data_IF_091993938989
#
_entry.id   IF_091993938989
#
_cell.length_a   1.000
_cell.length_b   1.000
_cell.length_c   1.000
_cell.angle_alpha   90.00
_cell.angle_beta   90.00
_cell.angle_gamma   90.00
#
_symmetry.space_group_name_H-M   'P 1'
#
loop_
_entity.id
_entity.type
_entity.pdbx_description
1 polymer ?
#
# COMPACT_ATOMS: atom_id res chain seq x y z
N UNK A 1 15.93 14.49 6.79
CA UNK A 1 15.56 13.52 5.37
C UNK A 1 14.22 13.00 5.39
N UNK A 2 13.94 13.07 4.36
CA UNK A 2 12.31 12.57 4.29
C UNK A 2 12.53 11.34 3.03
N UNK A 3 11.53 10.43 3.09
CA UNK A 3 11.59 9.63 2.28
C UNK A 3 10.21 9.17 1.57
N UNK A 4 10.07 9.51 0.05
CA UNK A 4 8.81 9.19 -0.54
C UNK A 4 9.15 7.64 -0.76
N UNK A 5 7.35 7.12 -0.41
CA UNK A 5 7.06 5.93 -0.97
C UNK A 5 5.86 5.80 -2.04
N UNK A 6 5.81 4.92 -2.62
CA UNK A 6 4.62 5.27 -3.65
C UNK A 6 3.14 5.53 -2.79
N UNK A 7 3.33 5.01 -1.98
CA UNK A 7 1.79 5.05 -1.15
C UNK A 7 1.73 6.53 -1.13
N UNK A 8 2.82 7.40 -1.00
CA UNK A 8 2.65 8.53 -1.23
C UNK A 8 2.19 9.83 -2.24
N UNK A 9 2.43 8.70 -3.22
CA UNK A 9 1.92 9.31 -4.34
C UNK A 9 0.64 8.79 -5.24
N UNK A 10 -0.24 8.41 -4.61
CA UNK A 10 -1.45 7.93 -5.08
C UNK A 10 -2.17 9.46 -4.82
N UNK A 11 -2.72 9.21 -6.12
CA UNK A 11 -4.08 10.42 -6.55
C UNK A 11 -5.34 9.48 -6.68
N UNK A 12 -6.70 10.44 -6.24
CA UNK A 12 -7.70 9.63 -7.48
C UNK A 12 -8.44 10.06 -8.48
N UNK A 13 -8.39 9.51 -9.32
CA UNK A 13 -8.65 9.59 -10.73
C UNK A 13 -9.82 10.49 -11.15
N UNK A 14 -10.60 11.03 -11.51
CA UNK A 14 -12.12 11.49 -11.95
C UNK A 14 -12.84 9.92 -11.57
N UNK A 15 -12.70 9.02 -11.79
CA UNK A 15 -13.19 7.63 -11.23
C UNK A 15 -13.10 7.29 -9.74
N UNK A 16 -12.43 8.35 -9.24
CA UNK A 16 -12.57 8.01 -7.71
C UNK A 16 -11.64 6.49 -7.97
N UNK A 17 -10.97 6.39 -8.85
CA UNK A 17 -10.25 5.29 -8.62
C UNK A 17 -8.61 5.28 -7.71
N UNK A 18 -7.99 5.44 -7.01
CA UNK A 18 -6.73 5.39 -6.72
C UNK A 18 -5.24 5.14 -8.29
N UNK A 19 -5.12 5.70 -8.13
CA UNK A 19 -3.73 5.63 -9.49
C UNK A 19 -2.50 6.47 -9.02
N UNK A 20 -1.53 6.25 -9.26
CA UNK A 20 0.10 6.51 -9.83
C UNK A 20 0.18 6.85 -11.12
N UNK A 21 -0.10 8.65 -11.67
CA UNK A 21 0.05 8.68 -12.91
C UNK A 21 1.37 8.74 -12.95
N UNK A 22 2.05 8.81 -14.49
CA UNK A 22 3.31 9.00 -14.36
C UNK A 22 3.24 10.58 -15.12
N UNK A 23 4.60 11.57 -14.68
CA UNK A 23 4.65 12.65 -15.31
C UNK A 23 5.43 13.43 -13.78
N UNK A 24 5.61 14.33 -14.04
CA UNK A 24 6.89 15.34 -13.14
C UNK A 24 5.72 15.82 -12.00
N UNK A 25 6.15 15.40 -10.77
CA UNK A 25 5.58 15.65 -9.56
C UNK A 25 7.05 17.00 -9.08
N UNK A 26 6.17 18.12 -8.61
CA UNK A 26 6.91 19.27 -7.98
C UNK A 26 6.75 19.30 -6.49
N UNK A 27 8.18 18.76 -6.02
CA UNK A 27 8.07 18.83 -4.51
C UNK A 27 8.49 19.82 -3.92
N UNK A 28 7.69 20.27 -3.10
CA UNK A 28 7.64 21.67 -2.04
C UNK A 28 7.40 21.35 -1.00
N UNK A 29 8.91 21.41 -0.34
CA UNK A 29 8.88 21.84 1.21
C UNK A 29 9.35 23.11 2.13
N UNK A 30 8.29 23.32 2.90
CA UNK A 30 8.10 25.25 3.24
C UNK A 30 7.12 24.60 4.63
N UNK A 31 7.41 26.06 4.94
CA UNK A 31 6.81 26.12 7.20
C UNK A 31 5.36 26.06 6.39
N UNK A 32 4.76 26.63 5.12
CA UNK A 32 3.35 26.97 4.99
C UNK A 32 3.12 26.79 3.01
N UNK A 33 2.21 26.35 2.77
CA UNK A 33 1.91 26.97 1.34
C UNK A 33 2.47 28.49 0.58
N UNK A 34 2.73 29.48 1.51
CA UNK A 34 3.31 30.70 1.15
C UNK A 34 4.83 31.34 1.68
N UNK A 35 5.10 29.93 2.13
CA UNK A 35 6.74 30.10 2.84
C UNK A 35 7.77 28.28 1.93
N UNK A 36 7.89 28.29 1.02
CA UNK A 36 8.02 27.05 -0.01
C UNK A 36 9.83 27.93 0.29
N UNK A 37 10.64 26.67 0.55
CA UNK A 37 11.97 26.85 0.97
C UNK A 37 13.27 25.80 0.46
N UNK A 38 12.09 24.61 0.05
CA UNK A 38 12.77 23.67 -0.92
C UNK A 38 12.07 23.27 -2.14
N UNK A 39 12.16 23.15 -3.47
CA UNK A 39 11.74 23.05 -3.98
C UNK A 39 12.75 21.60 -4.69
N UNK A 40 11.99 20.43 -5.62
CA UNK A 40 12.73 19.65 -6.56
C UNK A 40 11.63 18.53 -7.39
N UNK A 41 11.78 17.89 -8.41
CA UNK A 41 10.92 17.48 -9.05
C UNK A 41 11.00 15.84 -9.25
N UNK A 42 10.39 15.28 -8.92
CA UNK A 42 10.28 14.02 -9.06
C UNK A 42 9.50 13.62 -9.90
N UNK A 43 10.18 12.36 -11.46
CA UNK A 43 9.67 12.16 -12.65
C UNK A 43 8.92 10.93 -12.37
N UNK A 44 7.95 10.47 -12.40
CA UNK A 44 7.58 9.05 -12.03
C UNK A 44 7.31 8.88 -14.07
N UNK A 45 7.70 7.33 -13.91
CA UNK A 45 7.93 7.07 -15.41
C UNK A 45 7.12 5.67 -15.29
N UNK A 46 6.70 5.50 -16.27
CA UNK A 46 5.52 4.68 -16.99
C UNK A 46 4.11 4.64 -17.57
N UNK A 47 3.43 4.24 -17.46
CA UNK A 47 1.84 4.20 -17.93
C UNK A 47 1.24 4.42 -16.58
N UNK A 48 0.04 5.25 -16.22
CA UNK A 48 -0.59 5.14 -15.50
C UNK A 48 -1.31 3.99 -15.22
N UNK A 49 -1.55 3.55 -13.91
CA UNK A 49 -1.36 2.54 -13.52
C UNK A 49 -2.21 2.21 -11.88
N UNK A 50 -4.01 2.49 -12.38
CA UNK A 50 -4.68 2.16 -11.52
C UNK A 50 -4.38 0.69 -10.57
N UNK A 51 -4.63 0.36 -9.20
CA UNK A 51 -4.79 -0.49 -8.71
C UNK A 51 -5.62 -1.76 -9.55
N UNK A 52 -6.54 -2.00 -10.27
CA UNK A 52 -7.00 -2.69 -11.13
C UNK A 52 -6.33 -3.12 -11.92
N UNK A 53 -6.05 -2.30 -12.69
CA UNK A 53 -4.68 -2.22 -13.55
C UNK A 53 -3.40 -3.19 -13.47
N UNK A 54 -2.81 -2.89 -12.17
CA UNK A 54 -1.66 -3.84 -11.64
C UNK A 54 -2.35 -5.10 -11.19
N UNK A 55 -3.82 -5.32 -10.87
CA UNK A 55 -4.14 -6.50 -10.56
C UNK A 55 -4.18 -7.57 -11.80
N UNK A 56 -4.56 -6.75 -12.95
CA UNK A 56 -4.98 -7.59 -14.77
C UNK A 56 -3.43 -7.97 -14.76
N UNK A 57 -2.40 -7.01 -14.95
CA UNK A 57 -1.37 -7.01 -15.11
C UNK A 57 -0.55 -8.86 -14.85
N UNK A 58 -0.85 -8.89 -13.50
CA UNK A 58 -0.55 -10.53 -12.91
C UNK A 58 -0.90 -11.39 -13.62
N UNK A 59 -2.48 -11.10 -13.69
CA UNK A 59 -3.43 -12.43 -14.54
C UNK A 59 -3.37 -12.41 -15.72
N UNK A 60 -2.50 -11.99 -16.86
CA UNK A 60 -2.09 -12.33 -18.34
C UNK A 60 -1.34 -13.21 -18.35
N UNK A 61 -0.77 -13.93 -17.21
CA UNK A 61 0.32 -14.94 -17.30
C UNK A 61 -0.20 -16.15 -16.79
N UNK A 62 -1.14 -17.26 -17.03
CA UNK A 62 -1.49 -18.30 -16.85
C UNK A 62 -2.95 -18.43 -15.82
N UNK A 63 -3.85 -18.58 -16.32
CA UNK A 63 -4.82 -18.84 -16.14
C UNK A 63 -4.96 -20.48 -16.10
N UNK A 64 -3.75 -20.67 -15.10
CA UNK A 64 -3.61 -22.55 -14.49
C UNK A 64 -4.12 -22.36 -13.11
N UNK A 65 -5.24 -22.77 -12.59
CA UNK A 65 -5.65 -23.93 -11.58
C UNK A 65 -5.14 -23.06 -10.27
N UNK A 66 -5.70 -22.58 -9.35
CA UNK A 66 -5.42 -22.45 -7.95
C UNK A 66 -5.44 -23.58 -7.27
N UNK A 67 -3.83 -23.97 -7.39
CA UNK A 67 -3.07 -25.05 -6.39
C UNK A 67 -1.85 -24.43 -5.63
N UNK A 68 -2.14 -23.52 -4.57
CA UNK A 68 -1.04 -23.28 -3.93
C UNK A 68 -0.05 -22.50 -4.71
N UNK A 69 -0.44 -21.69 -5.58
CA UNK A 69 0.37 -20.51 -5.65
C UNK A 69 0.44 -19.57 -4.54
N UNK A 70 1.73 -19.17 -4.12
CA UNK A 70 1.92 -17.86 -3.30
C UNK A 70 2.37 -17.21 -4.12
N UNK A 71 1.04 -15.76 -3.59
CA UNK A 71 1.12 -14.98 -4.38
C UNK A 71 1.79 -13.27 -3.68
N UNK A 72 2.71 -12.43 -4.35
CA UNK A 72 3.25 -11.66 -3.37
C UNK A 72 2.29 -10.35 -3.32
N UNK A 73 1.93 -10.19 -2.09
CA UNK A 73 1.24 -8.81 -1.66
C UNK A 73 2.15 -7.84 -0.82
N UNK A 74 1.66 -6.76 -1.00
CA UNK A 74 2.36 -5.12 -0.12
C UNK A 74 0.99 -4.45 -0.25
N UNK A 75 1.65 -3.52 0.10
CA UNK A 75 0.97 -2.63 0.83
C UNK A 75 1.43 -1.93 1.83
N UNK A 76 0.30 -0.10 2.40
CA UNK A 76 0.97 0.35 3.34
C UNK A 76 0.11 -0.19 4.56
N UNK A 77 0.48 0.03 5.90
CA UNK A 77 -0.83 0.51 6.72
C UNK A 77 -0.77 1.56 7.57
N UNK A 78 -1.85 2.40 7.43
CA UNK A 78 -1.90 3.38 8.38
C UNK A 78 -2.88 4.06 9.19
N UNK A 79 -3.11 4.68 9.95
CA UNK A 79 -4.07 4.50 10.87
C UNK A 79 -5.58 5.88 10.32
N UNK A 80 -6.48 6.52 11.09
CA UNK A 80 -7.27 7.33 10.84
C UNK A 80 -6.95 8.72 10.46
N UNK A 81 -5.94 8.47 10.66
CA UNK A 81 -5.11 9.88 10.45
C UNK A 81 -4.37 10.05 8.95
N UNK A 82 -4.05 9.22 8.80
CA UNK A 82 -3.45 8.91 7.28
C UNK A 82 -1.45 8.74 8.01
N UNK A 83 -1.45 8.51 8.90
CA UNK A 83 0.01 8.59 9.08
C UNK A 83 0.50 6.74 8.95
N UNK A 84 1.74 6.64 8.19
CA UNK A 84 2.08 5.43 8.50
C UNK A 84 2.39 4.96 9.46
N UNK A 85 1.85 3.45 9.87
CA UNK A 85 2.24 2.31 10.82
C UNK A 85 3.05 1.59 10.98
N UNK A 86 4.29 1.68 11.57
CA UNK A 86 5.70 0.69 12.03
C UNK A 86 5.24 -0.61 12.80
N UNK A 87 5.76 -1.34 12.32
CA UNK A 87 5.65 -2.75 13.60
C UNK A 87 4.43 -3.08 13.44
N UNK A 88 3.33 -3.29 12.85
CA UNK A 88 2.24 -3.79 12.78
C UNK A 88 2.57 -5.33 11.69
N UNK A 89 2.33 -6.22 12.69
CA UNK A 89 2.11 -7.45 12.36
C UNK A 89 1.46 -7.72 11.26
N UNK A 90 2.30 -8.39 10.50
CA UNK A 90 1.16 -9.30 8.96
C UNK A 90 1.15 -10.83 9.03
N UNK A 91 0.41 -11.24 8.88
CA UNK A 91 -0.09 -12.79 9.25
C UNK A 91 -0.90 -13.18 7.91
N UNK A 92 -0.34 -14.30 7.08
CA UNK A 92 -1.20 -14.62 6.40
C UNK A 92 -0.71 -16.44 6.44
N UNK A 93 -1.57 -17.49 7.45
CA UNK A 93 -1.22 -18.66 7.43
C UNK A 93 0.16 -18.62 8.61
N UNK A 94 1.07 -19.31 8.15
CA UNK A 94 2.31 -19.55 8.93
C UNK A 94 2.77 -18.52 8.52
N UNK A 95 2.64 -17.61 7.44
CA UNK A 95 3.34 -16.40 7.16
C UNK A 95 3.66 -14.85 7.78
N UNK A 96 4.60 -14.60 8.31
CA UNK A 96 4.41 -13.34 8.82
C UNK A 96 5.46 -12.30 8.92
N UNK A 97 5.11 -11.20 8.45
CA UNK A 97 5.92 -9.74 8.01
C UNK A 97 5.49 -8.76 9.32
N UNK A 98 6.61 -7.82 9.32
CA UNK A 98 5.97 -6.86 10.16
C UNK A 98 6.18 -5.13 8.72
N UNK A 99 5.52 -3.95 9.34
CA UNK A 99 5.50 -3.14 8.75
C UNK A 99 6.77 -2.25 8.82
N UNK A 100 7.20 -1.72 8.06
CA UNK A 100 8.31 -0.83 8.35
C UNK A 100 7.90 0.95 8.65
N UNK A 101 9.18 1.49 8.57
CA UNK A 101 9.00 2.74 9.49
C UNK A 101 7.71 3.64 9.10
N UNK A 102 7.51 3.40 7.46
CA UNK A 102 7.07 3.92 6.51
C UNK A 102 5.76 3.57 6.29
N UNK A 103 5.63 2.48 7.40
CA UNK A 103 4.07 1.55 6.86
C UNK A 103 3.99 0.78 5.94
N UNK A 104 5.10 0.13 5.10
CA UNK A 104 5.11 -0.88 4.36
C UNK A 104 5.36 -2.36 4.60
N UNK A 105 4.25 -2.84 3.98
CA UNK A 105 4.83 -4.35 4.07
C UNK A 105 5.02 -5.13 2.91
N UNK A 106 5.37 -6.47 2.87
CA UNK A 106 5.22 -7.14 1.96
C UNK A 106 5.72 -8.59 2.47
N UNK A 107 4.34 -9.55 1.99
CA UNK A 107 3.79 -10.87 2.50
C UNK A 107 3.86 -11.53 1.37
N UNK A 108 4.06 -13.21 1.00
CA UNK A 108 3.56 -14.07 0.26
C UNK A 108 2.53 -14.74 0.62
N UNK A 109 1.50 -14.79 0.28
CA UNK A 109 -0.28 -15.18 0.40
C UNK A 109 -0.52 -16.23 -0.45
N UNK A 110 -1.67 -17.14 -0.19
CA UNK A 110 -2.47 -17.85 -1.67
C UNK A 110 -3.94 -17.24 -1.48
N UNK A 111 -4.46 -17.32 -2.60
CA UNK A 111 -5.70 -17.48 -3.17
C UNK A 111 -6.68 -17.63 -1.73
N UNK A 112 -7.36 -17.11 -1.18
CA UNK A 112 -8.32 -17.57 -0.46
C UNK A 112 -7.52 -17.24 1.53
N UNK A 113 -6.49 -17.08 1.15
CA UNK A 113 -5.92 -16.77 2.75
C UNK A 113 -6.45 -15.53 3.43
N UNK A 114 -6.26 -15.73 4.80
CA UNK A 114 -6.90 -14.34 5.81
C UNK A 114 -5.23 -13.45 5.95
N UNK A 115 -5.32 -12.56 5.61
CA UNK A 115 -4.24 -11.68 5.96
C UNK A 115 -4.83 -10.36 7.08
N UNK A 116 -4.21 -10.87 8.56
CA UNK A 116 -4.24 -10.49 9.49
C UNK A 116 -3.52 -8.89 9.90
N UNK A 117 -3.63 -8.09 10.37
CA UNK A 117 -2.53 -6.74 10.67
C UNK A 117 -3.42 -6.32 11.94
N UNK A 118 -2.26 -7.18 12.83
CA UNK A 118 -2.29 -6.99 14.32
C UNK A 118 -1.35 -5.67 15.10
N UNK A 119 -1.81 -5.00 15.54
CA UNK A 119 -0.80 -4.20 16.65
C UNK A 119 -1.92 -3.65 17.97
N UNK A 120 -0.75 -4.08 18.57
CA UNK A 120 -1.40 -3.17 20.70
C UNK A 120 -2.13 -2.23 20.30
N UNK A 121 -3.02 -1.87 20.71
CA UNK A 121 -3.97 -0.68 21.00
C UNK A 121 -4.79 -0.68 19.71
N UNK A 122 -4.73 -1.13 19.05
CA UNK A 122 -5.19 -1.41 17.52
C UNK A 122 -6.12 -2.32 17.70
N UNK A 123 -7.32 -2.38 16.75
CA UNK A 123 -8.60 -3.35 16.11
C UNK A 123 -7.89 -3.77 15.35
N UNK A 124 -8.00 -5.39 15.40
CA UNK A 124 -7.36 -6.08 14.45
C UNK A 124 -8.08 -6.28 13.18
N UNK A 125 -7.56 -5.43 11.84
CA UNK A 125 -8.33 -5.74 10.76
C UNK A 125 -7.81 -7.11 10.10
N UNK A 126 -9.08 -7.68 9.18
CA UNK A 126 -8.49 -9.07 8.11
C UNK A 126 -9.22 -8.57 6.68
N UNK A 127 -8.16 -8.97 5.56
CA UNK A 127 -8.22 -8.90 4.66
C UNK A 127 -8.42 -10.69 4.18
N UNK A 128 -9.05 -10.70 3.42
CA UNK A 128 -9.70 -12.27 2.25
C UNK A 128 -8.42 -11.72 0.82
N UNK A 129 -7.01 -12.63 0.89
CA UNK A 129 -6.37 -12.02 -0.72
C UNK A 129 -7.78 -13.00 -1.41
N UNK A 130 -7.71 -12.38 -2.29
CA UNK A 130 -8.50 -12.34 -3.65
C UNK A 130 -7.51 -12.72 -4.82
N UNK A 131 -6.63 -11.86 -5.02
CA UNK A 131 -5.39 -11.85 -6.11
C UNK A 131 -3.92 -11.32 -5.45
N UNK A 132 -3.07 -11.41 -6.41
CA UNK A 132 -1.71 -10.50 -5.99
C UNK A 132 -1.94 -9.03 -6.40
N UNK A 133 -1.67 -8.25 -5.19
CA UNK A 133 -1.13 -7.29 -5.61
C UNK A 133 -0.67 -6.34 -4.52
N UNK A 134 -1.27 -4.79 -4.40
CA UNK A 134 -1.32 -3.65 -3.39
C UNK A 134 -2.60 -3.49 -2.47
N UNK A 135 -2.11 -3.75 -1.19
CA UNK A 135 -3.17 -3.62 -0.57
C UNK A 135 -2.76 -2.67 0.80
N UNK A 136 -3.41 -1.51 0.80
CA UNK A 136 -3.31 -0.66 1.99
C UNK A 136 -4.76 -0.65 2.97
N UNK A 137 -3.89 -0.86 4.09
CA UNK A 137 -5.06 -1.14 5.62
C UNK A 137 -4.99 0.19 6.32
N UNK A 138 -6.04 0.20 6.80
CA UNK A 138 -6.27 1.61 7.89
C UNK A 138 -6.66 0.81 8.89
N UNK A 139 -5.68 1.05 10.40
CA UNK A 139 -6.11 0.74 11.29
C UNK A 139 -6.45 1.57 12.40
N UNK A 140 -7.93 1.19 12.99
CA UNK A 140 -8.41 1.98 13.94
C UNK A 140 -8.17 1.73 15.55
N UNK A 141 -7.51 3.08 16.08
CA UNK A 141 -7.73 2.76 17.60
C UNK A 141 -8.47 1.42 18.36
N UNK A 142 -7.92 1.14 19.27
CA UNK A 142 -8.94 0.28 20.04
C UNK A 142 -9.16 1.50 20.89
N UNK A 143 -10.51 1.67 21.37
CA UNK A 143 -11.32 2.19 22.05
C UNK A 143 -11.35 1.46 23.31
N UNK A 144 -10.64 2.56 24.58
CA UNK A 144 -11.02 1.05 25.86
C UNK A 144 -12.82 1.16 26.76
#
# INVERSE_FOLDING_TARGET
RFRLTVCDLYLHNQRMERVVEPGDFELQIGASSADIRLRDTLRVLGKETSDAERTAAVNTTNVTKPTGRMLQIRGCVRNVQAFPMAHVRVQAGSNVTYTQQNGEYRIAAAVGQRLQFVLKGYRTETLIVREGGIFDVELTAETP
#
